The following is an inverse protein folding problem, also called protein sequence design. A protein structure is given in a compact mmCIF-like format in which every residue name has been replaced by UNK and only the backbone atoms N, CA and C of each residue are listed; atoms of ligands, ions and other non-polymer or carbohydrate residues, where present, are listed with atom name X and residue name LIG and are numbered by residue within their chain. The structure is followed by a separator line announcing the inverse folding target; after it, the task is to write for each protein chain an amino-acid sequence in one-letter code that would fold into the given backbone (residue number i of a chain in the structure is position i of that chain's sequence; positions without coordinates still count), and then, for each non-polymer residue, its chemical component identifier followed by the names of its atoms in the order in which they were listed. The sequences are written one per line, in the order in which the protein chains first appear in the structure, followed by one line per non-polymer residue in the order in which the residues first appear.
data_IF_918889574905
#
_entry.id   IF_918889574905
#
_cell.length_a   1.000
_cell.length_b   1.000
_cell.length_c   1.000
_cell.angle_alpha   90.00
_cell.angle_beta   90.00
_cell.angle_gamma   90.00
#
_symmetry.space_group_name_H-M   'P 1'
#
loop_
_entity.id
_entity.type
_entity.pdbx_description
1 polymer ?
#
# COMPACT_ATOMS: atom_id res chain seq x y z
N UNK A 1 6.93 -19.90 4.01
CA UNK A 1 7.53 -19.19 4.84
C UNK A 1 7.59 -18.24 3.38
N UNK A 2 6.95 -18.23 2.39
CA UNK A 2 6.86 -16.99 1.57
C UNK A 2 5.69 -15.99 1.77
N UNK A 3 4.64 -16.68 2.27
CA UNK A 3 3.59 -15.58 3.15
C UNK A 3 3.87 -14.57 3.53
N UNK A 4 4.81 -14.70 4.85
CA UNK A 4 5.38 -13.38 5.72
C UNK A 4 5.88 -12.29 5.19
N UNK A 5 6.66 -12.64 4.17
CA UNK A 5 7.06 -11.35 3.38
C UNK A 5 6.04 -10.32 2.57
N UNK A 6 5.33 -10.65 1.97
CA UNK A 6 4.22 -9.67 0.99
C UNK A 6 3.31 -9.00 2.23
N UNK A 7 2.89 -9.49 3.64
CA UNK A 7 2.40 -9.10 4.74
C UNK A 7 3.36 -8.15 5.17
N UNK A 8 4.61 -8.39 5.39
CA UNK A 8 5.30 -7.60 6.07
C UNK A 8 5.36 -6.09 4.87
N UNK A 9 5.59 -5.74 3.84
CA UNK A 9 5.36 -5.46 2.69
C UNK A 9 4.06 -3.97 2.73
N UNK A 10 2.92 -5.10 2.52
CA UNK A 10 1.61 -4.18 2.65
C UNK A 10 1.36 -3.65 4.37
N UNK A 11 2.01 -3.99 5.56
CA UNK A 11 1.50 -3.61 6.38
C UNK A 11 2.37 -2.28 6.85
N UNK A 12 3.97 -2.05 6.06
CA UNK A 12 4.88 -1.35 5.98
C UNK A 12 4.42 -0.07 5.32
N UNK A 13 3.55 -0.35 3.83
CA UNK A 13 3.01 0.78 2.89
C UNK A 13 1.52 0.97 3.37
N UNK A 14 0.98 0.17 4.55
CA UNK A 14 -0.76 0.53 4.71
C UNK A 14 0.15 1.67 5.96
N UNK A 15 0.91 1.32 6.93
CA UNK A 15 1.48 2.51 7.85
C UNK A 15 1.96 4.07 7.52
N UNK A 16 2.77 3.57 6.15
CA UNK A 16 3.43 4.69 5.70
C UNK A 16 1.66 5.29 5.25
N UNK A 17 1.19 4.88 3.89
CA UNK A 17 -0.32 5.71 3.66
C UNK A 17 -0.79 6.43 4.85
N UNK A 18 -1.15 6.09 5.72
CA UNK A 18 -1.66 6.13 7.24
C UNK A 18 -0.89 7.15 7.89
N UNK A 19 0.17 7.14 8.43
CA UNK A 19 0.78 8.32 8.48
C UNK A 19 1.14 9.63 8.13
N UNK A 20 1.17 9.59 6.53
CA UNK A 20 1.39 10.44 5.74
C UNK A 20 0.12 10.98 5.28
N UNK A 21 -0.88 10.73 5.98
CA UNK A 21 -2.08 11.11 5.33
C UNK A 21 -2.54 11.82 6.14
N UNK A 22 -1.93 11.63 7.85
CA UNK A 22 -2.39 12.22 8.68
C UNK A 22 -1.40 13.03 9.06
N UNK A 23 0.13 12.97 8.83
CA UNK A 23 0.99 14.37 8.68
C UNK A 23 0.89 15.27 7.77
N UNK A 24 0.44 15.27 6.69
CA UNK A 24 0.62 16.07 5.63
C UNK A 24 -0.65 15.68 4.83
N UNK A 25 -1.94 15.59 4.61
CA UNK A 25 -3.03 15.80 4.37
C UNK A 25 -2.81 15.91 2.77
N UNK A 26 -2.79 17.77 2.94
CA UNK A 26 -2.40 18.53 1.35
C UNK A 26 -1.95 17.66 0.35
N UNK A 27 -1.07 16.46 0.76
CA UNK A 27 -0.17 15.98 -0.24
C UNK A 27 -1.69 14.99 -1.17
N UNK A 28 -2.70 14.69 -0.70
CA UNK A 28 -3.72 14.10 -2.04
C UNK A 28 -4.00 15.22 -2.81
N UNK A 29 -4.17 16.48 -2.47
CA UNK A 29 -4.59 17.73 -3.64
C UNK A 29 -3.48 17.24 -5.01
N UNK A 30 -2.36 16.66 -4.69
CA UNK A 30 -1.50 16.89 -5.78
C UNK A 30 -1.60 15.34 -6.47
N UNK A 31 -2.11 15.49 -8.24
CA UNK A 31 -2.62 14.25 -8.49
C UNK A 31 -1.15 13.23 -8.76
N UNK A 32 -0.33 13.81 -9.22
CA UNK A 32 1.29 13.18 -9.40
C UNK A 32 1.82 13.51 -8.13
N UNK A 33 0.75 13.19 -6.87
CA UNK A 33 1.38 13.23 -5.88
C UNK A 33 1.90 11.64 -5.25
N UNK A 34 2.87 11.27 -3.86
CA UNK A 34 2.73 9.88 -3.62
C UNK A 34 1.78 9.73 -3.11
N UNK A 35 0.96 9.78 -2.22
CA UNK A 35 -0.61 9.37 -1.47
C UNK A 35 -1.06 8.36 -3.17
N UNK A 36 -1.43 9.59 -3.96
CA UNK A 36 -2.32 9.09 -5.00
C UNK A 36 -1.92 7.57 -5.59
N UNK A 37 -0.42 7.57 -5.62
CA UNK A 37 0.18 6.53 -6.37
C UNK A 37 0.47 5.48 -5.59
N UNK A 38 0.49 5.54 -4.20
CA UNK A 38 0.46 4.03 -3.75
C UNK A 38 -0.96 3.62 -3.42
N UNK A 39 -1.91 3.75 -3.67
CA UNK A 39 -3.23 3.38 -3.72
C UNK A 39 -2.90 2.20 -4.70
N UNK A 40 -2.86 2.53 -6.28
CA UNK A 40 -2.68 1.43 -7.43
C UNK A 40 -1.71 0.11 -6.91
N UNK A 41 -0.34 0.61 -6.28
CA UNK A 41 0.49 -0.45 -5.77
C UNK A 41 0.35 -1.23 -4.15
N UNK A 42 -0.62 -0.80 -3.44
CA UNK A 42 -1.68 -1.32 -2.41
C UNK A 42 -2.51 -2.46 -2.96
N UNK A 43 -2.91 -1.60 -4.27
CA UNK A 43 -3.98 -2.49 -4.96
C UNK A 43 -4.01 -3.88 -5.54
N UNK A 44 -1.95 -3.86 -6.04
CA UNK A 44 -1.59 -4.46 -6.71
C UNK A 44 -0.99 -6.13 -6.04
N UNK A 45 -0.32 -5.09 -5.00
CA UNK A 45 -0.06 -6.41 -3.50
C UNK A 45 -1.29 -7.36 -3.27
N UNK A 46 -2.15 -6.86 -2.80
CA UNK A 46 -3.57 -7.29 -2.16
C UNK A 46 -4.10 -8.04 -3.64
N UNK A 47 -4.18 -7.62 -4.71
CA UNK A 47 -4.33 -8.81 -5.57
C UNK A 47 -3.26 -9.96 -5.81
N UNK A 48 -2.54 -9.69 -5.56
CA UNK A 48 -0.93 -11.13 -5.35
C UNK A 48 -1.48 -12.19 -4.46
N UNK A 49 -1.98 -10.97 -3.04
CA UNK A 49 -2.52 -11.65 -2.21
C UNK A 49 -2.97 -12.59 -2.32
N UNK A 50 -4.19 -12.35 -2.88
CA UNK A 50 -5.43 -13.22 -3.37
C UNK A 50 -4.74 -14.24 -4.09
N UNK A 51 -4.29 -13.56 -5.08
CA UNK A 51 -3.96 -14.97 -5.86
C UNK A 51 -3.31 -16.00 -5.53
N UNK A 52 -2.23 -15.50 -4.19
CA UNK A 52 -1.16 -16.40 -4.06
C UNK A 52 -1.92 -17.23 -3.05
N UNK A 53 -2.93 -17.22 -2.70
CA UNK A 53 -3.77 -17.62 -0.79
C UNK A 53 -5.00 -18.73 -1.90
N UNK A 54 -4.99 -18.46 -3.35
CA UNK A 54 -6.03 -19.13 -3.81
C UNK A 54 -4.97 -20.66 -4.64
N UNK A 55 -3.43 -20.95 -4.72
CA UNK A 55 -2.84 -21.75 -5.09
C UNK A 55 -2.27 -22.55 -4.21
#
# INVERSE_FOLDING_TARGET
MYHVRHLGMLALSVAYLASATLVEPQLWADPLGPLVKVLPSLLLTLATLTILDER
#
